data_IF_466369820968
#
_entry.id   IF_466369820968
#
_cell.length_a   1.000
_cell.length_b   1.000
_cell.length_c   1.000
_cell.angle_alpha   90.00
_cell.angle_beta   90.00
_cell.angle_gamma   90.00
#
_symmetry.space_group_name_H-M   'P 1'
#
loop_
_entity.id
_entity.type
_entity.pdbx_description
1 polymer ?
#
# COMPACT_ATOMS: atom_id res chain seq x y z
N UNK A 1 -31.77 4.61 1.65
CA UNK A 1 -31.78 3.49 2.13
C UNK A 1 -30.63 3.20 3.84
N UNK A 2 -31.27 2.30 4.24
CA UNK A 2 -30.73 1.83 5.38
C UNK A 2 -30.72 0.25 5.40
N UNK A 3 -29.51 -0.64 5.93
CA UNK A 3 -29.45 -1.97 6.00
C UNK A 3 -29.24 -2.14 7.70
N UNK A 4 -29.03 -3.34 7.86
CA UNK A 4 -28.56 -4.02 9.16
C UNK A 4 -27.23 -3.91 8.97
N UNK A 5 -26.29 -3.56 10.25
CA UNK A 5 -25.14 -4.00 10.47
C UNK A 5 -24.52 -5.77 9.82
N UNK A 6 -25.28 -6.47 9.91
CA UNK A 6 -24.67 -7.69 9.27
C UNK A 6 -24.85 -8.03 7.53
N UNK A 7 -25.73 -7.15 6.94
CA UNK A 7 -25.42 -6.75 5.75
C UNK A 7 -24.40 -5.76 5.23
N UNK A 8 -24.60 -4.64 6.04
CA UNK A 8 -23.36 -4.14 5.97
C UNK A 8 -21.80 -5.03 6.11
N UNK A 9 -21.70 -5.69 7.01
CA UNK A 9 -20.22 -6.07 6.94
C UNK A 9 -20.34 -7.20 5.55
N UNK A 10 -20.97 -7.41 5.02
CA UNK A 10 -21.23 -8.61 4.08
C UNK A 10 -21.26 -8.08 2.42
N UNK A 11 -21.94 -6.69 2.63
CA UNK A 11 -21.12 -5.73 1.58
C UNK A 11 -19.91 -5.50 1.47
N UNK A 12 -19.41 -5.11 2.49
CA UNK A 12 -17.45 -4.97 2.74
C UNK A 12 -16.82 -6.18 2.55
N UNK A 13 -17.18 -7.47 2.83
CA UNK A 13 -16.30 -8.27 2.93
C UNK A 13 -16.86 -8.88 1.37
N UNK A 14 -17.49 -8.97 1.00
CA UNK A 14 -17.64 -9.59 -0.31
C UNK A 14 -17.16 -8.47 -1.63
N UNK A 15 -17.34 -7.30 -1.36
CA UNK A 15 -17.02 -6.06 -2.19
C UNK A 15 -15.26 -6.78 -1.86
N UNK A 16 -15.08 -6.12 -0.86
CA UNK A 16 -13.50 -6.54 -0.65
C UNK A 16 -12.60 -7.58 -1.21
N UNK A 17 -13.72 -8.61 -0.64
CA UNK A 17 -13.06 -10.54 -1.60
C UNK A 17 -12.71 -10.52 -2.93
N UNK A 18 -14.08 -9.74 -3.47
CA UNK A 18 -14.45 -9.67 -5.00
C UNK A 18 -13.24 -8.91 -5.38
N UNK A 19 -13.35 -7.46 -5.42
CA UNK A 19 -11.92 -6.78 -5.69
C UNK A 19 -10.59 -7.01 -5.97
N UNK A 20 -10.56 -8.29 -4.20
CA UNK A 20 -9.00 -8.41 -4.38
C UNK A 20 -8.80 -10.11 -4.94
N UNK A 21 -9.61 -10.46 -5.80
CA UNK A 21 -9.59 -11.82 -6.56
C UNK A 21 -9.66 -11.50 -8.20
N UNK A 22 -10.54 -9.93 -8.34
CA UNK A 22 -10.56 -9.70 -9.98
C UNK A 22 -9.48 -9.60 -10.77
N UNK A 23 -8.67 -9.47 -9.82
CA UNK A 23 -6.72 -9.37 -10.62
C UNK A 23 -6.65 -10.32 -11.11
N UNK A 24 -7.13 -11.46 -9.81
CA UNK A 24 -6.19 -12.53 -10.21
C UNK A 24 -6.96 -13.85 -11.56
N UNK A 25 -8.44 -13.50 -11.16
CA UNK A 25 -9.91 -13.86 -12.14
C UNK A 25 -9.84 -13.25 -13.20
N UNK A 26 -9.24 -12.34 -13.67
CA UNK A 26 -8.89 -11.73 -15.28
C UNK A 26 -7.69 -12.40 -15.43
N UNK A 27 -6.58 -12.82 -15.07
CA UNK A 27 -5.69 -13.77 -15.67
C UNK A 27 -6.43 -14.87 -16.25
N UNK A 28 -7.51 -15.62 -15.97
CA UNK A 28 -7.94 -16.41 -16.43
C UNK A 28 -8.82 -16.73 -17.20
N UNK A 29 -9.11 -15.95 -17.73
CA UNK A 29 -10.33 -15.14 -18.89
C UNK A 29 -9.65 -16.01 -20.06
N UNK A 30 -10.29 -16.99 -21.03
CA UNK A 30 -9.71 -17.68 -21.82
C UNK A 30 -10.43 -16.65 -23.07
N UNK A 31 -9.29 -16.01 -24.06
CA UNK A 31 -9.13 -15.05 -25.23
C UNK A 31 -10.81 -15.59 -26.09
N UNK A 32 -11.10 -16.45 -26.12
CA UNK A 32 -12.31 -16.98 -26.91
C UNK A 32 -13.10 -16.49 -26.27
N UNK A 33 -13.27 -15.51 -25.47
CA UNK A 33 -14.63 -15.18 -24.68
C UNK A 33 -15.52 -14.66 -25.48
N UNK A 34 -16.99 -14.58 -26.29
CA UNK A 34 -17.61 -13.68 -27.64
C UNK A 34 -18.15 -12.72 -26.88
N UNK A 35 -17.70 -12.46 -25.76
CA UNK A 35 -18.55 -11.36 -25.58
C UNK A 35 -17.40 -9.85 -25.79
N UNK A 36 -17.64 -8.63 -25.90
CA UNK A 36 -16.64 -7.70 -25.44
C UNK A 36 -16.22 -7.38 -24.55
N UNK A 37 -14.87 -6.90 -24.59
CA UNK A 37 -14.45 -6.24 -22.69
C UNK A 37 -14.97 -5.01 -22.48
N UNK A 38 -15.90 -4.79 -21.42
CA UNK A 38 -15.61 -5.30 -20.13
C UNK A 38 -16.46 -6.64 -19.44
N UNK A 39 -17.65 -6.75 -20.72
CA UNK A 39 -18.34 -7.97 -20.19
C UNK A 39 -17.74 -9.39 -20.20
N UNK A 40 -16.61 -9.26 -20.68
CA UNK A 40 -16.22 -11.06 -20.43
C UNK A 40 -15.68 -11.43 -19.31
N UNK A 41 -15.88 -10.44 -18.30
CA UNK A 41 -15.74 -11.10 -16.79
C UNK A 41 -16.81 -10.97 -16.15
N UNK A 42 -17.70 -11.69 -15.98
CA UNK A 42 -18.69 -11.83 -14.57
C UNK A 42 -18.37 -11.71 -13.57
N UNK A 43 -17.39 -11.51 -12.67
CA UNK A 43 -17.19 -10.58 -11.83
C UNK A 43 -16.97 -8.97 -12.05
N UNK A 44 -16.36 -8.97 -13.12
CA UNK A 44 -15.98 -6.74 -13.60
C UNK A 44 -17.20 -6.67 -14.13
N UNK A 45 -18.21 -7.27 -14.57
CA UNK A 45 -19.50 -6.69 -14.53
C UNK A 45 -20.59 -6.50 -14.12
N UNK A 46 -20.57 -7.47 -12.85
CA UNK A 46 -20.87 -7.08 -11.53
C UNK A 46 -20.48 -6.55 -11.14
N UNK A 47 -19.14 -6.17 -10.72
CA UNK A 47 -18.01 -4.87 -9.87
C UNK A 47 -18.68 -3.68 -10.78
N UNK A 48 -18.83 -3.58 -11.78
CA UNK A 48 -19.13 -2.14 -12.52
C UNK A 48 -20.61 -1.81 -12.08
N UNK A 49 -21.14 -3.04 -12.39
CA UNK A 49 -22.92 -2.59 -12.17
C UNK A 49 -23.05 -1.93 -11.12
N UNK A 50 -22.76 -3.17 -9.90
CA UNK A 50 -22.36 -2.54 -8.40
C UNK A 50 -21.63 -1.04 -7.94
N UNK A 51 -20.84 -0.36 -8.54
CA UNK A 51 -20.16 0.31 -9.13
C UNK A 51 -21.21 1.69 -9.21
N UNK A 52 -21.90 1.63 -10.11
CA UNK A 52 -22.45 2.34 -11.06
C UNK A 52 -23.91 2.59 -10.09
N UNK A 53 -24.19 1.15 -9.69
CA UNK A 53 -25.58 1.85 -8.95
C UNK A 53 -25.12 2.34 -7.23
N UNK A 54 -24.11 2.32 -6.98
CA UNK A 54 -23.80 2.51 -6.09
C UNK A 54 -22.76 4.39 -6.01
N UNK A 55 -22.85 4.68 -7.43
CA UNK A 55 -22.73 6.16 -8.01
C UNK A 55 -24.01 7.01 -8.00
N UNK A 56 -25.00 6.34 -8.56
CA UNK A 56 -25.96 6.50 -8.56
C UNK A 56 -27.09 7.28 -7.16
N UNK A 57 -26.70 5.58 -6.53
CA UNK A 57 -27.22 5.63 -5.13
C UNK A 57 -26.50 6.61 -4.63
N UNK A 58 -25.50 7.29 -4.34
CA UNK A 58 -24.62 8.34 -3.57
C UNK A 58 -24.88 9.61 -4.41
N UNK A 59 -24.84 9.33 -5.18
CA UNK A 59 -26.01 10.97 -6.30
C UNK A 59 -27.23 11.16 -5.66
N UNK A 60 -27.68 10.39 -5.55
CA UNK A 60 -29.36 10.40 -5.42
C UNK A 60 -30.22 10.67 -3.97
N UNK A 61 -29.21 10.00 -3.46
CA UNK A 61 -29.09 10.31 -1.85
C UNK A 61 -28.57 11.23 -1.04
N UNK A 62 -27.87 12.36 -1.62
CA UNK A 62 -27.01 13.03 -1.12
C UNK A 62 -26.90 13.66 -0.07
N UNK A 63 -25.26 13.69 0.54
CA UNK A 63 -24.83 14.24 1.92
C UNK A 63 -26.06 14.47 3.25
N UNK A 64 -27.02 13.70 3.51
CA UNK A 64 -28.38 14.68 3.85
C UNK A 64 -28.30 14.19 5.47
N UNK A 65 -27.84 14.57 6.09
CA UNK A 65 -28.40 14.21 7.87
C UNK A 65 -28.28 12.88 8.60
N UNK A 66 -28.56 13.09 10.04
CA UNK A 66 -28.39 12.67 11.19
C UNK A 66 -28.24 10.92 11.39
N UNK A 67 -27.66 10.49 12.10
CA UNK A 67 -26.73 9.26 12.31
C UNK A 67 -28.24 8.61 12.85
N UNK A 68 -28.06 7.13 12.49
CA UNK A 68 -29.27 6.34 12.45
C UNK A 68 -28.91 5.79 13.91
N UNK A 69 -29.73 5.89 14.88
CA UNK A 69 -29.69 5.56 16.01
C UNK A 69 -29.77 4.28 15.66
N UNK A 70 -29.04 2.81 16.31
CA UNK A 70 -29.73 1.12 16.45
C UNK A 70 -28.44 0.52 15.83
N UNK A 71 -29.04 -0.29 15.32
CA UNK A 71 -28.69 -1.76 14.37
C UNK A 71 -28.66 -1.63 12.76
N UNK A 72 -28.87 -0.26 12.69
CA UNK A 72 -29.18 -0.19 11.27
C UNK A 72 -27.70 1.16 10.29
N UNK A 73 -27.22 1.07 9.33
CA UNK A 73 -26.39 1.83 8.86
C UNK A 73 -26.91 2.34 7.40
N UNK A 74 -26.84 3.51 7.00
CA UNK A 74 -27.29 4.02 5.81
C UNK A 74 -26.17 3.43 4.83
N UNK A 75 -26.81 2.86 3.73
CA UNK A 75 -25.91 2.29 2.74
C UNK A 75 -25.58 3.64 2.05
N UNK A 76 -25.13 5.09 2.20
CA UNK A 76 -24.26 6.07 1.65
C UNK A 76 -22.81 6.41 2.34
N UNK A 77 -23.46 5.60 3.87
CA UNK A 77 -22.02 6.00 4.42
C UNK A 77 -21.06 4.59 4.11
N UNK A 78 -21.25 3.78 3.73
CA UNK A 78 -20.19 2.38 3.21
C UNK A 78 -20.26 2.99 1.77
N UNK A 79 -20.80 3.54 0.85
CA UNK A 79 -19.97 3.94 -0.80
C UNK A 79 -18.86 4.60 -0.94
N UNK A 80 -18.19 5.03 0.01
CA UNK A 80 -16.74 5.64 -0.53
C UNK A 80 -15.87 4.74 -0.67
N UNK A 81 -16.31 3.52 0.53
CA UNK A 81 -15.23 2.64 0.78
C UNK A 81 -15.69 1.45 -0.67
N UNK A 82 -16.90 1.41 -0.95
CA UNK A 82 -17.34 0.41 -1.83
C UNK A 82 -17.05 0.71 -3.00
N UNK A 83 -17.05 2.23 -3.20
CA UNK A 83 -16.62 3.06 -4.85
C UNK A 83 -15.43 2.99 -4.48
N UNK A 84 -14.28 3.05 -3.08
CA UNK A 84 -13.25 3.51 -3.89
C UNK A 84 -12.77 1.86 -4.20
N UNK A 85 -12.58 0.38 -3.46
CA UNK A 85 -12.57 -0.78 -3.53
C UNK A 85 -12.74 -1.46 -5.02
N UNK A 86 -13.67 -0.69 -5.55
CA UNK A 86 -14.36 -1.03 -7.45
C UNK A 86 -13.31 -0.49 -8.43
N UNK A 87 -13.41 0.77 -7.79
CA UNK A 87 -13.27 1.95 -8.75
C UNK A 87 -11.49 1.85 -9.31
N UNK A 88 -10.89 1.76 -8.57
CA UNK A 88 -8.88 1.43 -8.77
C UNK A 88 -9.40 0.06 -10.13
N UNK A 89 -9.97 -1.29 -9.55
CA UNK A 89 -9.83 -2.05 -10.44
C UNK A 89 -10.65 -2.17 -11.33
N UNK A 90 -11.37 -0.88 -12.16
CA UNK A 90 -12.18 -0.65 -13.23
C UNK A 90 -11.56 0.06 -13.90
N UNK A 91 -10.62 0.95 -13.50
CA UNK A 91 -9.59 2.14 -14.40
C UNK A 91 -8.18 1.48 -14.88
N UNK A 92 -7.73 0.19 -13.84
CA UNK A 92 -6.77 -0.71 -13.85
C UNK A 92 -6.85 -1.40 -15.05
N UNK A 93 -8.22 -1.63 -14.99
CA UNK A 93 -8.57 -2.49 -16.41
C UNK A 93 -9.28 -2.51 -17.59
N UNK A 94 -9.74 -0.99 -17.48
CA UNK A 94 -9.96 -0.55 -19.02
C UNK A 94 -9.14 0.67 -19.16
N UNK A 95 -7.93 1.35 -18.79
CA UNK A 95 -7.16 2.25 -18.93
C UNK A 95 -6.05 1.69 -19.22
N UNK A 96 -5.36 0.60 -18.38
CA UNK A 96 -4.03 0.53 -18.19
C UNK A 96 -3.50 -0.38 -19.78
N UNK A 97 -4.39 -1.43 -20.13
CA UNK A 97 -4.21 -1.87 -21.08
C UNK A 97 -4.23 -1.18 -22.72
N UNK A 98 -5.08 -0.14 -22.79
CA UNK A 98 -5.48 0.53 -23.77
C UNK A 98 -4.64 1.53 -24.07
N UNK A 99 -3.46 1.96 -22.54
CA UNK A 99 -2.30 3.08 -23.12
C UNK A 99 -1.13 2.19 -22.95
N UNK A 100 -0.77 0.71 -22.34
CA UNK A 100 0.01 0.04 -22.73
C UNK A 100 -0.04 -0.21 -24.43
N UNK A 101 -0.68 -0.37 -24.98
CA UNK A 101 -0.81 -0.92 -26.58
C UNK A 101 -0.54 -0.08 -27.49
N UNK A 102 -0.92 1.57 -26.54
CA UNK A 102 -0.42 2.74 -27.61
C UNK A 102 0.84 2.89 -27.50
N UNK A 103 1.69 2.97 -26.23
CA UNK A 103 2.68 3.15 -26.14
C UNK A 103 3.53 1.89 -26.41
N UNK A 104 3.34 0.64 -26.21
CA UNK A 104 4.31 -0.37 -27.42
C UNK A 104 4.88 0.22 -28.51
N UNK A 105 4.32 0.86 -29.30
CA UNK A 105 5.07 1.24 -30.65
C UNK A 105 5.99 1.98 -30.43
N UNK A 106 6.64 2.48 -29.67
CA UNK A 106 7.88 3.01 -29.19
C UNK A 106 8.58 2.22 -28.92
N UNK A 107 10.08 2.08 -29.47
CA UNK A 107 11.47 1.14 -29.26
C UNK A 107 11.66 1.49 -27.70
N UNK A 108 11.97 2.83 -27.25
CA UNK A 108 12.42 3.03 -26.39
C UNK A 108 11.00 2.25 -24.84
N UNK A 109 10.27 2.01 -24.92
CA UNK A 109 8.95 1.70 -24.22
C UNK A 109 9.24 0.04 -24.47
N UNK A 110 9.30 -0.52 -25.27
CA UNK A 110 9.44 -1.66 -25.80
C UNK A 110 10.52 -2.43 -25.07
N UNK A 111 12.06 -1.70 -25.05
CA UNK A 111 12.65 -2.39 -24.63
C UNK A 111 13.02 -2.36 -23.06
N UNK A 112 12.08 -1.11 -22.40
CA UNK A 112 11.68 -1.65 -21.13
C UNK A 112 10.49 -1.70 -20.34
N UNK A 113 9.57 -2.51 -21.26
CA UNK A 113 8.20 -2.83 -20.86
C UNK A 113 7.91 -3.12 -19.30
N UNK A 114 8.48 -3.88 -19.07
CA UNK A 114 8.21 -3.73 -17.56
C UNK A 114 8.44 -2.92 -16.80
N UNK A 115 9.25 -2.24 -16.64
CA UNK A 115 9.50 -0.41 -15.98
C UNK A 115 8.07 0.67 -16.03
N UNK A 116 8.18 0.42 -17.36
CA UNK A 116 7.17 1.55 -17.89
C UNK A 116 5.75 0.49 -17.18
N UNK A 117 5.15 -0.49 -17.25
CA UNK A 117 4.56 -1.01 -16.81
C UNK A 117 4.43 -0.77 -14.63
N UNK A 118 5.40 -0.77 -14.03
CA UNK A 118 5.34 -0.50 -13.11
C UNK A 118 4.91 0.87 -12.82
N UNK A 119 5.57 1.71 -13.71
CA UNK A 119 5.37 3.28 -13.68
C UNK A 119 3.87 3.51 -14.19
N UNK A 120 3.48 3.29 -15.03
CA UNK A 120 1.81 3.09 -15.52
C UNK A 120 1.22 3.08 -14.43
N UNK A 121 0.97 1.90 -13.87
CA UNK A 121 0.64 1.33 -12.84
C UNK A 121 0.23 2.22 -11.29
N UNK A 122 1.73 2.99 -11.05
CA UNK A 122 1.73 3.29 -10.07
C UNK A 122 0.97 5.27 -9.83
N UNK A 123 1.29 5.42 -11.41
CA UNK A 123 0.64 6.98 -11.86
C UNK A 123 -1.06 7.01 -11.93
N UNK A 124 -1.45 5.59 -12.65
CA UNK A 124 -2.81 5.54 -12.47
C UNK A 124 -3.55 5.43 -11.23
N UNK A 125 -2.59 4.52 -10.35
CA UNK A 125 -3.16 4.50 -8.93
C UNK A 125 -2.87 5.42 -8.06
N UNK A 126 -2.51 6.59 -8.11
CA UNK A 126 -2.19 7.52 -7.83
C UNK A 126 -2.77 8.42 -8.22
N UNK A 127 -3.67 8.58 -9.35
CA UNK A 127 -4.75 9.52 -9.97
C UNK A 127 -5.87 8.90 -9.38
N UNK A 128 -6.34 7.59 -8.99
CA UNK A 128 -7.07 7.18 -8.82
C UNK A 128 -7.47 7.27 -7.44
N UNK A 129 -6.34 7.32 -6.31
CA UNK A 129 -6.35 7.63 -4.96
C UNK A 129 -6.58 9.65 -5.50
N UNK A 130 -6.29 9.97 -5.68
CA UNK A 130 -6.91 11.90 -6.05
C UNK A 130 -8.17 11.70 -6.36
N UNK A 131 -8.62 10.92 -7.62
CA UNK A 131 -10.33 11.08 -8.15
C UNK A 131 -11.05 10.79 -6.89
N UNK A 132 -10.66 10.21 -5.99
CA UNK A 132 -11.73 9.20 -5.00
C UNK A 132 -11.03 10.40 -3.83
N UNK A 133 -10.07 11.13 -3.12
CA UNK A 133 -9.91 11.93 -2.56
C UNK A 133 -11.51 13.24 -2.21
N UNK A 134 -12.11 13.69 -2.90
CA UNK A 134 -13.89 13.88 -2.72
C UNK A 134 -15.19 13.28 -2.18
N UNK A 135 -14.62 12.06 -2.42
CA UNK A 135 -15.60 11.50 -2.10
C UNK A 135 -15.27 10.44 -0.65
N UNK A 136 -13.59 10.30 -0.08
CA UNK A 136 -13.59 10.19 0.88
C UNK A 136 -13.03 11.29 2.44
N UNK A 137 -14.28 11.95 2.05
CA UNK A 137 -14.22 13.28 3.55
C UNK A 137 -13.82 12.99 4.55
N UNK A 138 -13.96 11.37 5.43
CA UNK A 138 -13.49 10.93 6.69
C UNK A 138 -11.82 10.99 6.81
N UNK A 139 -11.38 10.49 5.38
CA UNK A 139 -9.91 10.27 5.15
C UNK A 139 -9.01 11.30 6.09
N UNK A 140 -9.30 12.68 5.63
CA UNK A 140 -8.96 13.79 6.10
C UNK A 140 -7.17 14.11 5.17
N UNK A 141 -7.55 13.90 4.03
CA UNK A 141 -6.55 13.49 3.05
C UNK A 141 -5.29 14.50 3.01
N UNK A 142 -5.65 15.40 3.06
CA UNK A 142 -5.16 17.37 3.33
C UNK A 142 -4.02 17.30 4.24
N UNK A 143 -4.30 16.44 5.68
CA UNK A 143 -3.28 16.13 6.41
C UNK A 143 -2.26 15.32 6.23
N UNK A 144 -1.89 14.71 5.29
CA UNK A 144 -0.90 13.77 4.64
C UNK A 144 0.00 14.57 4.03
N UNK A 145 -0.57 15.31 3.21
CA UNK A 145 0.04 15.86 2.35
C UNK A 145 1.02 17.46 2.30
N UNK A 146 1.05 17.59 4.17
CA UNK A 146 1.85 18.20 4.74
C UNK A 146 3.35 18.34 5.06
N UNK A 147 3.98 19.20 4.15
CA UNK A 147 5.45 19.20 3.91
C UNK A 147 6.61 18.55 5.61
N UNK A 148 5.79 18.73 7.04
CA UNK A 148 6.11 17.62 7.90
C UNK A 148 5.71 16.64 7.75
N UNK A 149 4.74 15.99 7.55
CA UNK A 149 4.68 13.95 6.98
C UNK A 149 5.74 13.95 6.03
N UNK A 150 5.55 14.67 5.28
CA UNK A 150 6.41 14.76 3.96
C UNK A 150 8.36 14.59 4.66
N UNK A 151 8.88 15.61 4.97
CA UNK A 151 10.11 15.75 5.93
C UNK A 151 10.28 14.33 6.58
N UNK A 152 9.36 14.30 7.77
CA UNK A 152 9.52 12.90 8.86
C UNK A 152 9.03 11.73 8.14
N UNK A 153 8.35 11.73 6.91
CA UNK A 153 9.14 10.86 6.60
C UNK A 153 10.27 9.94 6.05
N UNK A 154 11.14 11.32 5.27
CA UNK A 154 12.18 10.78 4.68
C UNK A 154 13.12 10.56 5.96
N UNK A 155 13.06 11.57 6.98
CA UNK A 155 13.45 11.57 8.07
C UNK A 155 14.00 10.36 8.46
N UNK A 156 12.83 9.39 9.33
CA UNK A 156 12.44 8.16 9.68
C UNK A 156 13.37 7.14 8.69
N UNK A 157 12.93 7.23 7.31
CA UNK A 157 13.64 6.45 6.49
C UNK A 157 14.75 6.29 6.28
N UNK A 158 15.44 7.10 6.30
CA UNK A 158 16.76 7.50 6.05
C UNK A 158 17.41 7.05 7.29
N UNK A 159 16.99 7.72 8.58
CA UNK A 159 17.58 6.94 9.80
C UNK A 159 17.47 5.11 10.23
N UNK A 160 16.42 4.64 9.37
CA UNK A 160 16.36 3.34 9.19
C UNK A 160 17.66 2.54 8.44
N UNK A 161 17.72 3.48 7.20
CA UNK A 161 18.18 2.66 6.27
C UNK A 161 20.02 3.06 6.36
N UNK A 162 20.25 4.08 7.43
CA UNK A 162 21.81 4.35 8.09
C UNK A 162 21.86 2.85 9.21
N UNK A 163 21.00 3.06 9.71
CA UNK A 163 21.05 1.59 10.81
C UNK A 163 20.95 0.54 10.28
N UNK A 164 20.62 0.29 9.36
CA UNK A 164 20.57 -1.11 9.02
C UNK A 164 22.03 -1.15 8.09
N UNK A 165 22.43 -0.36 7.48
CA UNK A 165 23.75 -0.57 6.75
C UNK A 165 24.60 0.02 7.76
N UNK A 166 24.99 0.51 8.36
CA UNK A 166 25.61 0.53 9.72
C UNK A 166 25.75 -0.71 10.31
N UNK A 167 25.17 -1.32 10.87
CA UNK A 167 24.99 -2.96 11.60
C UNK A 167 25.83 -3.55 10.38
N UNK A 168 25.15 -3.62 8.95
CA UNK A 168 25.45 -4.98 8.08
C UNK A 168 27.05 -4.67 7.88
N UNK A 169 27.56 -3.04 7.73
CA UNK A 169 28.87 -3.32 7.49
C UNK A 169 29.56 -3.27 8.82
N UNK A 170 29.48 -3.20 10.03
CA UNK A 170 29.54 -3.74 11.14
C UNK A 170 30.23 -5.20 11.28
N UNK A 171 28.77 -5.68 10.67
CA UNK A 171 28.97 -7.53 10.74
C UNK A 171 30.03 -8.13 9.41
N UNK A 172 30.08 -7.19 8.43
CA UNK A 172 31.21 -7.66 7.28
C UNK A 172 32.31 -7.32 8.15
N UNK A 173 32.17 -6.19 8.46
CA UNK A 173 34.10 -5.79 8.78
C UNK A 173 34.04 -7.06 9.87
N UNK A 174 33.64 -7.90 10.96
CA UNK A 174 33.69 -8.78 11.83
C UNK A 174 34.30 -9.97 11.19
N UNK A 175 33.25 -10.51 10.14
CA UNK A 175 33.55 -11.39 9.55
C UNK A 175 34.50 -11.84 8.59
N UNK A 176 34.86 -10.47 7.65
CA UNK A 176 36.21 -10.51 6.89
C UNK A 176 37.01 -9.71 7.67
N UNK A 177 37.45 -9.45 8.71
CA UNK A 177 38.69 -8.87 9.11
C UNK A 177 38.59 -7.37 8.94
N UNK A 178 38.84 -6.42 10.36
CA UNK A 178 38.58 -5.21 10.38
C UNK A 178 39.80 -4.70 9.04
N UNK A 179 40.33 -5.28 8.92
CA UNK A 179 41.82 -4.86 7.95
C UNK A 179 41.08 -5.13 6.65
N UNK A 180 40.43 -5.50 5.97
CA UNK A 180 39.58 -5.62 4.65
C UNK A 180 38.66 -4.63 4.56
N UNK A 181 38.87 -3.72 3.81
CA UNK A 181 38.10 -2.28 2.96
C UNK A 181 37.13 -3.08 2.45
N UNK A 182 35.86 -2.48 3.03
CA UNK A 182 34.02 -2.83 2.97
C UNK A 182 33.94 -2.20 1.20
N UNK A 183 33.50 -2.79 0.54
CA UNK A 183 33.15 -2.55 -0.99
C UNK A 183 31.42 -2.42 -1.25
N UNK A 184 30.96 -1.27 -1.72
CA UNK A 184 29.41 -0.76 -1.44
C UNK A 184 29.27 -1.28 -3.13
N UNK A 185 28.30 -2.36 -3.73
CA UNK A 185 28.04 -2.50 -5.03
C UNK A 185 26.48 -1.76 -5.31
N UNK A 186 26.74 -0.60 -6.09
CA UNK A 186 25.63 -0.01 -6.36
C UNK A 186 24.60 -0.72 -7.55
N UNK A 187 23.83 -1.03 -7.82
CA UNK A 187 23.22 -1.46 -9.38
C UNK A 187 23.21 -0.22 -10.17
N UNK A 188 23.83 0.06 -10.74
CA UNK A 188 24.15 1.12 -11.86
C UNK A 188 23.66 1.16 -13.23
N UNK A 189 22.96 1.83 -13.72
CA UNK A 189 22.86 2.16 -15.25
C UNK A 189 21.19 2.79 -15.57
N UNK A 190 20.72 3.22 -16.30
CA UNK A 190 19.25 3.83 -16.85
C UNK A 190 18.42 3.18 -16.34
N UNK A 191 18.39 1.62 -16.55
CA UNK A 191 17.07 0.82 -16.62
C UNK A 191 17.20 0.11 -15.07
N UNK A 192 18.02 0.27 -14.22
CA UNK A 192 17.97 0.07 -12.56
C UNK A 192 17.52 1.17 -12.27
N UNK A 193 17.56 2.75 -12.51
CA UNK A 193 17.43 3.63 -12.11
C UNK A 193 15.59 4.11 -12.67
N UNK A 194 15.60 3.77 -13.55
CA UNK A 194 13.96 3.46 -14.18
C UNK A 194 13.27 2.64 -13.01
N UNK A 195 13.45 1.52 -13.12
CA UNK A 195 12.99 0.12 -12.16
C UNK A 195 12.62 0.56 -10.88
N UNK A 196 13.87 1.49 -10.27
CA UNK A 196 13.65 2.14 -8.77
C UNK A 196 12.42 3.26 -8.42
N UNK A 197 12.31 4.12 -9.94
CA UNK A 197 11.46 5.15 -9.88
C UNK A 197 10.04 4.02 -10.14
N UNK A 198 9.69 3.22 -10.94
CA UNK A 198 8.52 2.33 -11.19
C UNK A 198 8.38 1.91 -9.55
N UNK A 199 9.10 1.34 -9.06
CA UNK A 199 8.90 0.56 -8.21
C UNK A 199 8.27 1.36 -7.10
N UNK A 200 9.29 2.02 -6.67
CA UNK A 200 8.83 3.73 -6.20
C UNK A 200 7.14 4.27 -6.08
N UNK A 201 7.42 4.84 -7.08
CA UNK A 201 5.85 5.28 -7.28
C UNK A 201 4.51 4.36 -7.19
N UNK A 202 4.80 2.96 -7.80
CA UNK A 202 4.05 2.08 -7.34
C UNK A 202 3.67 1.98 -5.73
N UNK A 203 4.76 1.33 -5.15
CA UNK A 203 4.78 1.49 -3.70
C UNK A 203 3.90 2.71 -2.95
N UNK A 204 4.53 3.85 -3.30
CA UNK A 204 3.40 4.93 -2.45
C UNK A 204 2.55 4.96 -2.72
N UNK A 205 2.15 4.78 -4.19
CA UNK A 205 0.23 4.78 -4.76
C UNK A 205 -0.33 3.67 -3.90
N UNK A 206 0.30 2.14 -3.53
CA UNK A 206 -0.39 1.34 -2.80
C UNK A 206 -0.65 1.52 -1.65
N UNK A 207 0.31 2.41 -1.07
CA UNK A 207 0.11 2.65 0.33
C UNK A 207 -0.80 3.92 0.82
N UNK A 208 -0.81 4.69 -0.48
CA UNK A 208 -1.63 6.06 -0.18
C UNK A 208 -2.67 5.43 -0.30
N UNK A 209 -3.41 4.65 -1.87
CA UNK A 209 -4.39 3.81 -1.26
C UNK A 209 -4.69 3.35 -0.31
N UNK A 210 -4.21 2.05 -0.05
CA UNK A 210 -4.60 0.99 1.05
C UNK A 210 -4.65 1.29 2.41
N UNK A 211 -3.33 2.22 2.81
CA UNK A 211 -3.33 2.63 4.12
C UNK A 211 -3.82 4.07 4.33
N UNK A 212 -3.83 4.53 3.07
CA UNK A 212 -3.86 6.52 3.43
C UNK A 212 -5.60 6.18 3.26
N UNK A 213 -6.01 5.55 2.32
CA UNK A 213 -7.45 5.71 1.92
C UNK A 213 -8.22 4.58 2.59
N UNK A 214 -8.05 3.38 2.12
CA UNK A 214 -9.28 2.49 2.31
C UNK A 214 -9.10 1.89 4.02
N UNK A 215 -8.25 1.99 4.15
CA UNK A 215 -7.43 1.63 5.96
C UNK A 215 -8.42 2.51 6.65
N UNK A 216 -8.35 3.79 6.58
CA UNK A 216 -8.70 4.85 7.42
C UNK A 216 -10.44 5.18 7.21
N UNK A 217 -10.92 4.89 6.22
CA UNK A 217 -12.20 5.41 5.67
C UNK A 217 -12.72 4.18 6.33
N UNK A 218 -12.27 2.34 6.72
CA UNK A 218 -12.51 1.68 7.39
C UNK A 218 -12.97 1.57 8.75
N UNK A 219 -11.47 2.30 9.38
CA UNK A 219 -11.24 2.64 10.77
C UNK A 219 -12.76 3.53 11.33
N UNK A 220 -12.65 4.15 10.20
CA UNK A 220 -14.10 5.85 10.38
C UNK A 220 -15.30 4.95 10.47
N UNK A 221 -15.20 3.92 9.93
CA UNK A 221 -16.35 3.36 9.90
C UNK A 221 -16.86 2.01 11.03
N UNK A 222 -16.10 1.79 11.80
CA UNK A 222 -16.09 0.77 12.83
C UNK A 222 -17.37 0.81 13.68
N UNK A 223 -17.26 2.20 14.70
CA UNK A 223 -18.00 2.44 15.38
C UNK A 223 -19.45 1.70 15.25
N UNK A 224 -19.62 2.63 13.67
CA UNK A 224 -20.99 2.43 12.82
C UNK A 224 -21.04 0.67 12.94
N UNK A 225 -20.61 0.45 12.52
CA UNK A 225 -20.46 -1.79 12.49
C UNK A 225 -20.77 -2.13 13.81
N UNK A 226 -20.51 -1.73 14.84
CA UNK A 226 -20.56 -1.86 15.99
C UNK A 226 -19.58 -2.60 16.54
N UNK A 227 -18.30 -2.15 16.15
CA UNK A 227 -17.18 -1.92 17.18
C UNK A 227 -16.83 -0.81 17.82
N UNK A 228 -17.19 -0.41 18.51
CA UNK A 228 -17.00 0.52 19.67
C UNK A 228 -15.93 1.60 20.00
N UNK A 229 -15.26 0.44 20.53
CA UNK A 229 -14.09 0.77 20.84
C UNK A 229 -12.65 0.51 19.43
N UNK A 230 -12.07 2.03 19.65
CA UNK A 230 -11.08 2.89 18.63
C UNK A 230 -10.05 1.25 18.34
N UNK A 231 -9.56 0.74 19.52
CA UNK A 231 -8.06 0.24 19.46
C UNK A 231 -8.53 -1.34 17.96
N UNK A 232 -9.40 -2.10 18.75
CA UNK A 232 -10.10 -2.82 18.39
C UNK A 232 -10.69 -2.53 16.73
N UNK A 233 -11.23 -1.79 16.55
CA UNK A 233 -11.54 -0.96 14.65
C UNK A 233 -10.43 -1.38 14.06
N UNK A 234 -9.17 -0.40 14.73
CA UNK A 234 -8.33 -0.15 14.28
C UNK A 234 -7.52 -1.26 13.59
N UNK A 235 -7.29 -2.66 14.74
CA UNK A 235 -6.89 -3.71 14.51
C UNK A 235 -8.24 -4.66 13.60
N UNK A 236 -9.23 -4.86 13.50
CA UNK A 236 -10.36 -4.82 12.61
C UNK A 236 -9.88 -4.47 11.18
N UNK A 237 -9.73 -2.95 10.87
CA UNK A 237 -9.52 -2.32 9.77
C UNK A 237 -7.76 -3.08 8.92
N UNK A 238 -7.33 -3.03 10.21
CA UNK A 238 -5.70 -3.25 9.52
C UNK A 238 -5.62 -4.61 8.94
N UNK A 239 -6.47 -5.78 9.68
CA UNK A 239 -6.48 -7.25 9.27
C UNK A 239 -7.34 -7.36 7.81
N UNK A 240 -8.39 -6.93 7.84
CA UNK A 240 -9.36 -6.63 6.57
C UNK A 240 -8.47 -6.10 5.51
N UNK A 241 -7.55 -5.47 5.47
CA UNK A 241 -6.72 -4.82 4.64
C UNK A 241 -5.68 -5.52 4.49
N UNK A 242 -5.26 -6.55 5.44
CA UNK A 242 -4.09 -7.19 5.41
C UNK A 242 -4.62 -8.71 4.21
N UNK A 243 -5.77 -9.07 4.81
CA UNK A 243 -6.00 -10.15 3.97
C UNK A 243 -5.87 -10.05 2.65
N UNK A 244 -7.16 -8.60 2.31
CA UNK A 244 -7.28 -8.42 0.63
C UNK A 244 -5.68 -8.36 0.07
N UNK A 245 -5.28 -7.77 0.59
CA UNK A 245 -3.69 -6.83 0.24
C UNK A 245 -3.06 -8.63 -0.04
N UNK A 246 -2.98 -9.86 0.96
CA UNK A 246 -2.53 -10.89 1.18
C UNK A 246 -3.17 -11.41 -0.34
N UNK A 247 -4.90 -11.70 -0.11
CA UNK A 247 -5.46 -12.47 -1.58
C UNK A 247 -4.92 -11.68 -2.74
N UNK A 248 -4.99 -10.33 -2.92
CA UNK A 248 -4.09 -9.85 -4.13
C UNK A 248 -2.56 -10.46 -4.81
N UNK A 249 -2.30 -10.65 -4.27
CA UNK A 249 -0.51 -11.49 -4.17
C UNK A 249 -0.67 -13.02 -4.39
N UNK A 250 -2.07 -13.97 -4.23
CA UNK A 250 -2.09 -15.04 -4.18
C UNK A 250 -1.72 -15.43 -5.72
N UNK A 251 -1.15 -16.15 -6.02
CA UNK A 251 -0.77 -16.74 -6.96
C UNK A 251 -1.64 -18.00 -7.59
N UNK A 252 -2.40 -17.54 -8.33
CA UNK A 252 -2.90 -18.91 -8.59
C UNK A 252 -2.19 -19.79 -9.91
N UNK A 253 -2.05 -21.12 -9.92
CA UNK A 253 -1.37 -21.76 -11.18
C UNK A 253 -0.09 -21.74 -10.49
N UNK A 254 0.44 -20.84 -9.78
CA UNK A 254 1.88 -21.29 -9.66
C UNK A 254 1.69 -22.66 -8.61
N UNK A 255 3.37 -23.23 -8.56
CA UNK A 255 3.10 -24.87 -6.95
C UNK A 255 2.82 -23.93 -6.14
N UNK A 256 1.89 -24.70 -5.14
CA UNK A 256 0.86 -24.34 -4.17
C UNK A 256 1.35 -23.77 -2.70
N UNK A 257 2.77 -24.00 -3.10
CA UNK A 257 3.76 -23.66 -1.38
C UNK A 257 4.31 -22.37 -1.97
N UNK A 258 4.66 -22.02 -3.29
CA UNK A 258 5.20 -20.35 -3.36
C UNK A 258 3.86 -19.67 -3.40
N UNK A 259 2.75 -19.87 -4.05
CA UNK A 259 1.18 -19.19 -3.67
C UNK A 259 1.06 -18.72 -2.06
N UNK A 260 0.97 -19.72 -1.47
CA UNK A 260 0.63 -19.53 -0.18
C UNK A 260 2.13 -19.01 0.51
N UNK A 261 3.41 -18.72 0.29
CA UNK A 261 4.45 -18.16 1.01
C UNK A 261 4.36 -16.93 0.55
N UNK A 262 4.00 -16.22 -0.80
CA UNK A 262 3.89 -15.26 -1.28
C UNK A 262 2.54 -14.38 -0.71
N UNK A 263 1.16 -15.45 -0.40
CA UNK A 263 -0.02 -14.96 0.19
C UNK A 263 0.59 -14.37 2.15
N UNK A 264 1.24 -15.31 2.62
CA UNK A 264 1.46 -15.38 3.86
C UNK A 264 2.42 -14.09 4.07
N UNK A 265 3.16 -13.57 3.59
CA UNK A 265 4.45 -12.64 3.11
C UNK A 265 3.83 -11.57 3.03
N UNK A 266 2.90 -11.53 1.97
CA UNK A 266 2.18 -10.11 1.78
C UNK A 266 1.14 -9.89 2.82
N UNK A 267 0.34 -10.96 3.30
CA UNK A 267 -0.35 -10.91 4.74
C UNK A 267 0.56 -9.83 6.17
N UNK A 268 1.43 -10.75 6.50
CA UNK A 268 1.99 -10.13 7.17
C UNK A 268 3.01 -8.09 7.06
N UNK A 269 3.14 -8.58 5.96
CA UNK A 269 3.78 -7.19 5.23
C UNK A 269 2.35 -6.10 5.30
N UNK A 270 1.39 -6.63 5.15
CA UNK A 270 0.48 -6.11 5.35
C UNK A 270 -0.19 -5.54 6.67
N UNK A 271 -0.26 -6.35 7.62
CA UNK A 271 -0.40 -5.84 9.43
C UNK A 271 0.87 -5.01 9.60
N UNK A 272 2.16 -4.95 8.79
CA UNK A 272 3.71 -4.55 9.06
C UNK A 272 2.93 -2.60 8.74
N UNK A 273 3.00 -2.36 7.51
CA UNK A 273 2.21 -1.15 7.31
C UNK A 273 0.87 -0.16 7.98
N UNK A 274 0.08 -1.67 7.98
CA UNK A 274 -1.05 -1.30 8.70
C UNK A 274 -0.79 -0.38 10.09
N UNK A 275 -0.24 -1.31 10.87
CA UNK A 275 0.41 -0.60 12.44
C UNK A 275 1.39 0.36 11.83
N UNK A 276 2.20 0.40 10.64
CA UNK A 276 3.30 1.59 11.16
C UNK A 276 2.23 2.60 10.55
N UNK A 277 1.44 2.81 9.76
CA UNK A 277 0.70 4.09 9.67
C UNK A 277 -0.14 4.58 11.21
N UNK A 278 -0.68 3.50 11.96
CA UNK A 278 -1.52 3.41 13.26
C UNK A 278 -0.45 4.43 14.36
N UNK A 279 0.82 3.85 14.24
CA UNK A 279 1.61 4.00 14.80
C UNK A 279 2.72 5.70 15.24
N UNK A 280 2.81 5.65 13.60
CA UNK A 280 3.30 6.97 13.08
C UNK A 280 2.48 8.03 12.41
N UNK A 281 1.38 7.91 11.88
CA UNK A 281 0.40 8.41 11.58
C UNK A 281 0.48 9.07 10.01
N UNK A 282 1.82 8.41 9.76
CA UNK A 282 2.72 9.08 8.41
C UNK A 282 2.69 8.01 7.37
N UNK A 283 1.57 8.25 6.38
CA UNK A 283 1.84 7.43 4.92
C UNK A 283 3.06 7.88 4.49
N UNK A 284 3.99 8.25 3.91
CA UNK A 284 5.04 8.64 3.24
C UNK A 284 5.95 7.98 3.55
N UNK A 285 6.45 7.95 5.16
CA UNK A 285 7.11 6.43 5.99
C UNK A 285 6.66 5.20 5.35
N UNK A 286 5.43 5.00 5.52
CA UNK A 286 4.93 3.64 5.04
C UNK A 286 5.39 3.78 3.38
N UNK A 287 4.99 4.41 3.05
CA UNK A 287 5.41 4.08 1.05
C UNK A 287 6.91 3.81 1.14
N UNK A 288 7.91 5.01 1.50
CA UNK A 288 9.47 4.22 1.63
C UNK A 288 9.61 3.11 1.57
N UNK A 289 9.30 2.43 3.43
CA UNK A 289 9.47 1.97 3.66
C UNK A 289 8.93 -0.02 2.57
N UNK A 290 7.74 0.40 1.86
CA UNK A 290 7.08 -0.39 1.02
C UNK A 290 8.21 -0.25 -0.43
N UNK A 291 8.54 0.85 -0.61
CA UNK A 291 9.40 1.23 -1.60
C UNK A 291 10.80 -0.05 -1.37
N UNK A 292 11.56 0.43 -0.57
CA UNK A 292 12.81 -0.23 0.06
C UNK A 292 12.43 -1.51 0.21
N UNK A 293 11.21 -2.42 0.37
CA UNK A 293 10.50 -4.04 0.60
C UNK A 293 10.90 -3.94 -0.98
N UNK A 294 10.42 -3.47 -1.94
CA UNK A 294 9.96 -3.35 -3.51
C UNK A 294 11.95 -3.57 -4.24
N UNK A 295 12.44 -2.70 -3.86
CA UNK A 295 13.56 -2.36 -3.74
C UNK A 295 14.43 -3.60 -3.76
N UNK A 296 14.44 -4.07 -2.37
CA UNK A 296 15.11 -5.76 -2.32
C UNK A 296 14.36 -6.46 -2.62
N UNK A 297 13.11 -6.81 -2.71
CA UNK A 297 12.86 -7.62 -3.75
C UNK A 297 13.16 -8.09 -5.23
N UNK A 298 13.53 -7.03 -5.82
CA UNK A 298 14.21 -6.66 -7.13
C UNK A 298 15.20 -6.43 -7.27
N UNK A 299 16.57 -6.59 -6.05
CA UNK A 299 17.78 -6.31 -5.95
C UNK A 299 18.73 -5.06 -6.28
N UNK A 300 17.78 -4.19 -6.25
CA UNK A 300 17.69 -2.99 -6.43
C UNK A 300 18.83 -2.06 -5.21
N UNK A 301 19.00 -2.72 -4.51
CA UNK A 301 19.42 -1.86 -3.23
C UNK A 301 20.55 -2.16 -3.09
N UNK A 302 21.94 -1.15 -2.83
CA UNK A 302 23.19 -1.17 -2.50
C UNK A 302 23.36 -2.68 -1.65
N UNK A 303 24.61 -3.55 -2.34
CA UNK A 303 25.23 -5.04 -1.73
C UNK A 303 26.35 -4.32 -1.19
N UNK A 304 26.75 -5.35 0.26
CA UNK A 304 28.01 -4.63 0.68
C UNK A 304 29.09 -5.96 0.84
N UNK A 305 30.09 -6.17 0.19
CA UNK A 305 31.31 -7.01 0.16
C UNK A 305 32.41 -6.61 0.51
N UNK A 306 33.66 -7.36 0.07
CA UNK A 306 35.01 -7.36 -0.62
C UNK A 306 35.37 -6.82 -1.68
N UNK A 307 36.51 -6.13 -1.59
CA UNK A 307 37.20 -6.05 -3.39
C UNK A 307 37.75 -7.39 -3.66
N UNK A 308 37.00 -7.60 -5.13
CA UNK A 308 36.94 -9.09 -5.74
C UNK A 308 36.28 -9.98 -5.55
N UNK A 309 35.48 -10.06 -4.71
CA UNK A 309 34.69 -10.86 -4.03
C UNK A 309 33.07 -10.79 -4.56
N UNK A 310 32.20 -11.54 -4.56
CA UNK A 310 30.75 -11.36 -4.58
C UNK A 310 30.37 -10.55 -3.83
N UNK A 311 29.34 -10.06 -3.45
CA UNK A 311 28.12 -9.44 -2.50
C UNK A 311 28.32 -10.46 -0.96
N UNK A 312 28.15 -10.22 0.14
CA UNK A 312 28.58 -11.41 1.04
C UNK A 312 27.35 -11.62 1.90
N UNK A 313 26.61 -10.44 1.63
CA UNK A 313 25.37 -9.97 2.36
C UNK A 313 24.10 -10.33 1.53
N UNK A 314 23.04 -11.81 1.37
CA UNK A 314 22.02 -11.86 1.21
C UNK A 314 20.91 -10.69 0.87
N UNK A 315 20.21 -10.50 0.04
CA UNK A 315 18.85 -9.43 -0.21
C UNK A 315 18.20 -9.90 0.97
N UNK A 316 17.62 -11.06 1.49
CA UNK A 316 17.21 -10.97 2.23
C UNK A 316 16.96 -10.99 3.77
N UNK A 317 18.71 -11.07 3.62
CA UNK A 317 19.45 -10.10 4.73
C UNK A 317 19.23 -8.52 5.57
N UNK A 318 19.48 -7.75 4.33
CA UNK A 318 18.71 -6.66 4.28
C UNK A 318 17.78 -6.47 4.16
N UNK A 319 16.61 -6.51 4.25
CA UNK A 319 15.32 -6.82 4.29
C UNK A 319 14.84 -6.89 5.74
N UNK A 320 15.56 -8.04 6.31
CA UNK A 320 15.29 -8.25 8.04
C UNK A 320 15.70 -7.16 8.46
N UNK A 321 17.00 -6.99 8.38
CA UNK A 321 17.54 -5.94 9.36
C UNK A 321 16.88 -4.79 9.14
N UNK A 322 16.41 -4.50 7.81
CA UNK A 322 15.89 -3.45 7.55
C UNK A 322 14.46 -2.88 8.51
N UNK A 323 13.62 -4.59 8.20
CA UNK A 323 12.62 -4.57 8.81
C UNK A 323 12.82 -4.12 10.68
N UNK A 324 13.31 -5.00 10.99
CA UNK A 324 14.19 -4.71 12.50
C UNK A 324 14.12 -3.24 12.74
N UNK A 325 15.20 -2.81 12.22
CA UNK A 325 15.22 -1.20 12.08
C UNK A 325 14.17 -0.24 11.99
N UNK A 326 13.05 -0.77 11.12
CA UNK A 326 11.77 0.14 11.32
C UNK A 326 11.10 -0.15 12.70
N UNK A 327 11.13 -1.15 12.67
CA UNK A 327 10.09 -1.41 14.37
C UNK A 327 10.95 -1.10 15.33
N UNK A 328 12.16 -0.62 15.69
CA UNK A 328 12.85 -0.23 16.85
C UNK A 328 12.76 1.19 16.56
N UNK A 329 13.09 1.95 15.84
CA UNK A 329 12.74 3.06 15.52
C UNK A 329 11.35 3.20 15.68
N UNK A 330 10.32 2.28 15.46
CA UNK A 330 8.58 3.02 15.44
C UNK A 330 8.93 2.84 17.04
N UNK A 331 9.25 1.97 18.03
CA UNK A 331 8.92 1.21 19.36
C UNK A 331 10.12 2.42 19.97
N UNK A 332 11.47 3.17 20.07
CA UNK A 332 11.53 4.15 20.41
C UNK A 332 10.48 5.66 20.42
N UNK A 333 10.37 5.55 19.43
CA UNK A 333 9.82 6.77 19.01
C UNK A 333 8.42 6.90 19.63
N UNK A 334 7.53 5.59 20.42
CA UNK A 334 6.35 5.36 21.23
C UNK A 334 6.89 5.43 22.26
N UNK A 335 7.78 4.73 22.88
CA UNK A 335 8.26 4.88 23.90
C UNK A 335 8.65 6.39 24.64
N UNK A 336 9.25 6.64 23.70
CA UNK A 336 10.02 8.50 23.99
C UNK A 336 8.45 8.97 24.32
N UNK A 337 8.23 10.25 25.46
CA UNK A 337 7.35 11.11 25.62
C UNK A 337 6.83 11.61 24.89
N UNK A 338 5.81 12.16 24.18
CA UNK A 338 5.25 12.83 22.61
C UNK A 338 6.09 14.10 22.68
N UNK A 339 6.37 15.01 23.56
CA UNK A 339 7.28 16.23 24.09
C UNK A 339 9.10 15.64 23.62
N UNK A 340 9.34 14.94 23.96
CA UNK A 340 10.79 14.64 23.63
C UNK A 340 11.12 13.80 22.34
N UNK A 341 10.17 13.34 21.72
CA UNK A 341 10.69 12.96 19.92
C UNK A 341 10.01 14.46 19.17
N UNK A 342 9.18 14.88 19.69
CA UNK A 342 9.20 16.05 18.86
C UNK A 342 10.57 16.88 18.85
N UNK A 343 11.22 17.07 19.83
CA UNK A 343 12.04 18.20 20.30
C UNK A 343 13.03 17.49 19.43
N UNK A 344 12.76 16.53 19.49
CA UNK A 344 14.80 15.43 18.36
C UNK A 344 14.16 15.45 17.06
N UNK A 345 13.17 15.21 16.58
CA UNK A 345 13.10 15.17 15.11
C UNK A 345 12.45 16.57 15.02
N UNK A 346 12.05 17.67 14.94
CA UNK A 346 11.36 18.77 14.25
C UNK A 346 11.89 19.84 15.64
N UNK A 347 13.36 20.30 15.32
CA UNK A 347 13.53 21.72 16.72
C UNK A 347 12.98 23.03 15.96
N UNK A 348 12.21 23.36 16.81
CA UNK A 348 11.84 24.92 16.51
C UNK A 348 10.31 25.01 16.74
N UNK A 349 9.32 23.66 17.33
CA UNK A 349 8.39 24.03 17.75
C UNK A 349 7.55 23.43 18.91
N UNK A 350 7.19 24.30 19.78
CA UNK A 350 6.48 24.14 20.87
C UNK A 350 5.36 23.94 20.73
N UNK A 351 5.43 22.19 21.53
CA UNK A 351 3.58 21.76 21.26
C UNK A 351 2.77 22.98 21.84
N UNK A 352 1.32 23.50 20.87
CA UNK A 352 0.28 24.02 21.60
C UNK A 352 -0.32 22.53 22.71
N UNK A 353 -0.38 22.95 23.80
CA UNK A 353 -1.09 21.72 25.20
C UNK A 353 -2.22 22.31 24.64
N UNK A 354 -3.36 21.26 24.39
CA UNK A 354 -4.60 21.32 24.43
C UNK A 354 -5.07 20.76 25.46
N UNK A 355 -5.12 21.65 26.42
CA UNK A 355 -6.60 21.41 27.69
C UNK A 355 -7.55 21.07 27.66
#
# INVERSE_FOLDING_TARGET
>A
MTVSRPVAWGLILVTLLGSSLIRQLHEFIPDWAPLPWPVRSPLYAFLTLFFLILVASWSWGGRAGRRPLGPRIRLGALAPLLIALTYEKVLSFTLYDALLDHAVGIAFIRDHLDVWIHILIGVGMMLAVILLIPLMNRVGFKNFLTGAQVRSGFYLHFIALFLTYGLLSSLVMLLAGPEKRITIFFPMGTAALLLMVGQGVRAMAEEFYYRGLLQRELTGLMSRLGIPDRRSGEAVAISLIALGFGIEHFRFGAPSMQSYQSFAYAVAVGYLFGYLLVITGNVFFCGLVHATNNYVTASLLPRLGTPGTAPLIPDETILYVYLIAVFLLVFLATSMTKGQLYRILMPGRVPIARS
#
